data_IF_584047033708
#
_entry.id   IF_584047033708
#
_cell.length_a   1.000
_cell.length_b   1.000
_cell.length_c   1.000
_cell.angle_alpha   90.00
_cell.angle_beta   90.00
_cell.angle_gamma   90.00
#
_symmetry.space_group_name_H-M   'P 1'
#
loop_
_entity.id
_entity.type
_entity.pdbx_description
1 polymer ?
#
# COMPACT_ATOMS: atom_id res chain seq x y z
N UNK A 1 -17.53 21.92 -1.55
CA UNK A 1 -17.48 20.51 -2.50
C UNK A 1 -16.54 19.59 -1.38
N UNK A 2 -16.61 18.31 -1.59
CA UNK A 2 -15.76 17.64 -0.57
C UNK A 2 -14.29 17.22 -1.70
N UNK A 3 -13.44 17.73 -1.94
CA UNK A 3 -12.05 16.87 -2.38
C UNK A 3 -11.64 15.33 -2.45
N UNK A 4 -11.83 14.71 -3.29
CA UNK A 4 -11.42 13.54 -3.53
C UNK A 4 -10.23 13.41 -3.92
N UNK A 5 -9.50 12.31 -3.07
CA UNK A 5 -8.05 11.89 -3.70
C UNK A 5 -8.02 10.38 -4.03
N UNK A 6 -7.70 9.66 -4.76
CA UNK A 6 -8.01 8.58 -5.00
C UNK A 6 -6.09 8.04 -5.36
N UNK A 7 -5.79 7.25 -4.35
CA UNK A 7 -3.94 6.54 -4.43
C UNK A 7 -4.47 5.44 -5.32
N UNK A 8 -3.88 5.08 -6.11
CA UNK A 8 -3.66 3.88 -6.44
C UNK A 8 -2.49 3.16 -5.72
N UNK A 9 -2.06 1.98 -5.58
CA UNK A 9 -1.13 1.44 -4.91
C UNK A 9 -0.97 -0.40 -5.36
N UNK A 10 -0.32 -0.66 -5.70
CA UNK A 10 0.03 -2.07 -5.37
C UNK A 10 0.66 -2.70 -3.83
N UNK A 11 0.00 -3.60 -4.46
CA UNK A 11 0.23 -3.81 -2.51
C UNK A 11 1.53 -4.31 -2.65
N UNK A 12 2.30 -4.26 -1.71
CA UNK A 12 3.87 -4.28 -1.37
C UNK A 12 4.15 -5.82 -0.80
N UNK A 13 4.32 -6.18 -1.94
CA UNK A 13 4.22 -8.42 -1.80
C UNK A 13 5.89 -8.60 -2.33
N UNK A 14 6.72 -9.54 -1.41
CA UNK A 14 7.93 -10.23 -1.78
C UNK A 14 7.73 -11.02 -3.31
N UNK A 15 9.00 -10.34 -3.66
CA UNK A 15 9.10 -11.09 -5.57
C UNK A 15 8.37 -10.50 -6.17
N UNK A 16 7.17 -10.06 -6.25
CA UNK A 16 5.79 -9.56 -7.21
C UNK A 16 6.51 -8.05 -7.76
N UNK A 17 6.65 -7.00 -7.05
CA UNK A 17 7.11 -5.31 -7.34
C UNK A 17 8.55 -5.08 -7.72
N UNK A 18 8.50 -4.12 -8.35
CA UNK A 18 10.01 -3.71 -8.25
C UNK A 18 10.99 -4.20 -8.60
N UNK A 19 11.01 -5.07 -9.53
CA UNK A 19 12.41 -5.99 -9.95
C UNK A 19 13.22 -4.97 -10.41
N UNK A 20 13.36 -3.91 -11.09
CA UNK A 20 14.87 -3.37 -10.94
C UNK A 20 15.36 -2.92 -9.87
N UNK A 21 15.01 -2.39 -9.01
CA UNK A 21 15.15 -2.27 -7.74
C UNK A 21 15.27 -3.60 -6.46
N UNK A 22 14.72 -4.27 -6.71
CA UNK A 22 15.29 -5.15 -6.32
C UNK A 22 16.34 -5.86 -6.61
N UNK A 23 16.78 -6.15 -7.77
CA UNK A 23 18.22 -6.56 -8.06
C UNK A 23 19.12 -5.44 -7.86
N UNK A 24 18.67 -4.85 -7.59
CA UNK A 24 19.67 -3.24 -6.94
C UNK A 24 20.11 -3.39 -5.27
N UNK A 25 18.96 -3.46 -4.84
CA UNK A 25 19.06 -3.30 -3.21
C UNK A 25 18.57 -4.61 -2.36
N UNK A 26 17.93 -5.67 -3.13
CA UNK A 26 17.34 -7.28 -2.72
C UNK A 26 15.90 -6.83 -2.31
N UNK A 27 15.45 -7.98 -2.36
CA UNK A 27 13.65 -7.75 -2.11
C UNK A 27 13.14 -7.77 -1.20
N UNK A 28 13.79 -7.61 -0.34
CA UNK A 28 13.33 -7.04 1.17
C UNK A 28 13.38 -5.90 1.68
N UNK A 29 14.61 -5.29 0.95
CA UNK A 29 14.61 -3.92 1.40
C UNK A 29 13.97 -2.99 0.50
N UNK A 30 13.18 -3.66 -0.77
CA UNK A 30 12.54 -3.07 -1.88
C UNK A 30 11.33 -3.24 -1.05
N UNK A 31 10.92 -4.23 -0.15
CA UNK A 31 9.20 -4.38 -0.04
C UNK A 31 9.23 -3.32 1.40
N UNK A 32 10.44 -3.01 2.25
CA UNK A 32 10.45 -2.44 3.13
C UNK A 32 10.15 -0.65 2.94
N UNK A 33 11.13 -0.40 2.03
CA UNK A 33 10.96 0.93 0.86
C UNK A 33 9.79 1.05 0.68
N UNK A 34 8.96 0.29 -0.55
CA UNK A 34 7.45 0.70 -0.94
C UNK A 34 6.75 0.59 0.06
N UNK A 35 6.47 -0.03 1.43
CA UNK A 35 5.59 0.23 2.73
C UNK A 35 6.03 1.26 3.48
N UNK A 36 7.17 1.67 4.04
CA UNK A 36 7.44 3.10 3.99
C UNK A 36 6.95 4.24 3.49
N UNK A 37 7.04 4.19 1.76
CA UNK A 37 6.99 5.28 1.27
C UNK A 37 5.37 5.58 0.67
N UNK A 38 4.79 4.26 0.70
CA UNK A 38 3.18 4.27 1.14
C UNK A 38 2.63 4.95 1.90
N UNK A 39 3.12 4.31 3.62
CA UNK A 39 2.76 4.74 4.75
C UNK A 39 2.57 6.28 4.87
N UNK A 40 4.43 6.66 4.87
CA UNK A 40 4.66 8.23 4.41
C UNK A 40 3.40 8.89 3.47
N UNK A 41 3.40 8.55 2.27
CA UNK A 41 1.98 9.18 1.00
C UNK A 41 0.44 9.32 2.24
N UNK A 42 0.31 7.98 2.64
CA UNK A 42 -0.87 8.27 3.66
C UNK A 42 -1.09 8.64 4.79
N UNK A 43 -0.14 8.79 5.75
CA UNK A 43 0.55 10.09 6.34
C UNK A 43 -0.11 11.66 6.29
N UNK A 44 0.71 12.22 5.21
CA UNK A 44 0.52 13.02 4.53
C UNK A 44 -0.58 13.62 3.91
N UNK A 45 -1.34 12.34 3.37
CA UNK A 45 -2.84 13.09 1.92
C UNK A 45 -3.82 12.91 3.48
N UNK A 46 -3.69 11.90 3.96
CA UNK A 46 -5.05 11.36 5.17
C UNK A 46 -4.96 11.92 6.55
N UNK A 47 -3.92 12.96 6.68
CA UNK A 47 -4.13 14.01 7.84
C UNK A 47 -4.47 15.39 7.12
N UNK A 48 -4.17 15.34 5.99
CA UNK A 48 -5.13 16.84 5.23
C UNK A 48 -6.29 16.65 4.94
N UNK A 49 -7.34 17.31 6.47
CA UNK A 49 -8.92 17.51 5.72
C UNK A 49 -9.37 18.12 5.12
N UNK A 50 -8.28 18.34 4.28
CA UNK A 50 -9.13 19.04 2.61
C UNK A 50 -9.55 17.60 1.85
N UNK A 51 -8.88 16.95 2.07
CA UNK A 51 -8.85 15.70 1.06
C UNK A 51 -10.05 14.88 1.68
N UNK A 52 -10.48 14.06 1.22
CA UNK A 52 -11.40 13.04 1.18
C UNK A 52 -10.65 11.27 0.61
N UNK A 53 -9.77 11.00 1.25
CA UNK A 53 -8.21 9.94 0.70
C UNK A 53 -8.99 8.39 0.66
N UNK A 54 -8.87 7.83 -0.95
CA UNK A 54 -9.19 6.82 -0.93
C UNK A 54 -8.02 5.60 -1.53
N UNK A 55 -7.99 4.68 -1.06
CA UNK A 55 -6.92 4.07 -1.30
C UNK A 55 -6.92 2.90 -1.84
N UNK A 56 -6.87 2.53 -3.40
CA UNK A 56 -7.04 1.49 -3.91
C UNK A 56 -6.15 0.91 -4.47
N UNK A 57 -6.23 -0.61 -3.84
CA UNK A 57 -4.93 -2.02 -3.80
C UNK A 57 -5.30 -2.70 -4.76
N UNK A 58 -3.78 -3.27 -5.50
CA UNK A 58 -4.38 -3.89 -6.81
C UNK A 58 -3.11 -5.06 -5.80
N UNK A 59 -3.38 -6.77 -6.11
CA UNK A 59 -5.06 -7.28 -6.69
C UNK A 59 -5.43 -7.50 -5.72
N UNK A 60 -6.75 -7.38 -5.84
CA UNK A 60 -7.90 -6.90 -4.38
C UNK A 60 -8.29 -8.34 -3.46
N UNK A 61 -7.42 -9.19 -3.93
CA UNK A 61 -7.09 -10.45 -3.03
C UNK A 61 -6.00 -9.73 -2.00
N UNK A 62 -5.03 -8.93 -2.01
CA UNK A 62 -4.05 -8.34 -0.80
C UNK A 62 -5.37 -8.16 0.11
N UNK A 63 -6.72 -7.35 0.10
CA UNK A 63 -6.99 -6.98 0.73
C UNK A 63 -7.93 -8.04 1.86
N UNK A 64 -8.38 -9.56 0.83
CA UNK A 64 -8.87 -10.46 1.35
C UNK A 64 -8.15 -11.07 2.35
N UNK A 65 -6.76 -10.99 2.30
CA UNK A 65 -5.91 -11.80 3.14
C UNK A 65 -5.36 -10.82 4.07
N UNK A 66 -5.61 -9.68 4.27
CA UNK A 66 -5.42 -9.05 5.89
C UNK A 66 -6.69 -9.11 6.71
N UNK A 67 -7.91 -9.05 5.88
CA UNK A 67 -8.98 -9.16 6.64
C UNK A 67 -8.59 -10.57 7.45
N UNK A 68 -8.65 -11.57 6.56
CA UNK A 68 -8.73 -13.04 7.13
C UNK A 68 -7.63 -13.14 8.22
N UNK A 69 -6.42 -12.27 8.07
CA UNK A 69 -5.36 -12.17 9.26
C UNK A 69 -5.84 -11.51 10.42
N UNK A 70 -6.24 -10.70 10.37
CA UNK A 70 -7.41 -9.91 11.23
C UNK A 70 -8.42 -10.29 12.28
N UNK A 71 -9.22 -11.06 11.39
CA UNK A 71 -10.11 -11.92 11.79
C UNK A 71 -9.90 -13.63 11.98
N UNK A 72 -9.94 -14.13 12.89
CA UNK A 72 -9.42 -15.41 12.55
C UNK A 72 -10.70 -16.33 12.26
N UNK A 73 -10.67 -17.28 11.63
CA UNK A 73 -11.78 -17.81 11.00
C UNK A 73 -12.37 -18.79 12.04
N UNK A 74 -13.97 -18.44 12.17
CA UNK A 74 -14.86 -18.94 13.48
C UNK A 74 -14.79 -20.28 13.61
#
# INVERSE_FOLDING_TARGET
>A
MRRHCVIFARRPQLGIGKRRLAKDIGELPTLRFQRANLRRLLAILGRDRRWQCWLALSPDSALQSEINATLPPN
#
